data_IF_245686329048
#
_entry.id   IF_245686329048
#
_cell.length_a   1.000
_cell.length_b   1.000
_cell.length_c   1.000
_cell.angle_alpha   90.00
_cell.angle_beta   90.00
_cell.angle_gamma   90.00
#
_symmetry.space_group_name_H-M   'P 1'
#
loop_
_entity.id
_entity.type
_entity.pdbx_description
1 polymer ?
#
# COMPACT_ATOMS: atom_id res chain seq x y z
N UNK A 1 -26.00 -15.54 -27.76
CA UNK A 1 -26.25 -15.57 -26.07
C UNK A 1 -26.79 -14.54 -24.88
N UNK A 2 -27.38 -15.32 -24.48
CA UNK A 2 -28.30 -14.02 -23.42
C UNK A 2 -27.93 -14.04 -22.40
N UNK A 3 -28.41 -13.54 -21.71
CA UNK A 3 -27.94 -13.73 -20.02
C UNK A 3 -28.56 -15.02 -18.93
N UNK A 4 -29.60 -15.63 -19.72
CA UNK A 4 -30.04 -16.71 -19.24
C UNK A 4 -28.73 -18.36 -19.36
N UNK A 5 -27.86 -17.78 -20.06
CA UNK A 5 -27.17 -18.99 -20.58
C UNK A 5 -25.55 -18.53 -19.74
N UNK A 6 -25.43 -17.79 -19.06
CA UNK A 6 -24.61 -17.08 -17.83
C UNK A 6 -24.06 -18.54 -17.05
N UNK A 7 -25.17 -19.08 -16.42
CA UNK A 7 -24.69 -20.03 -15.56
C UNK A 7 -24.28 -21.58 -16.14
N UNK A 8 -24.43 -21.73 -17.53
CA UNK A 8 -24.08 -22.85 -17.93
C UNK A 8 -22.29 -22.49 -18.51
N UNK A 9 -22.71 -21.11 -18.84
CA UNK A 9 -20.69 -20.41 -19.27
C UNK A 9 -20.13 -20.46 -18.67
N UNK A 10 -20.49 -20.12 -17.05
CA UNK A 10 -19.22 -20.22 -15.75
C UNK A 10 -19.33 -21.57 -15.40
N UNK A 11 -20.11 -22.86 -15.47
CA UNK A 11 -20.01 -24.11 -15.46
C UNK A 11 -18.77 -24.53 -16.83
N UNK A 12 -19.01 -24.29 -17.94
CA UNK A 12 -17.90 -24.77 -18.96
C UNK A 12 -16.57 -23.97 -18.49
N UNK A 13 -16.37 -22.84 -18.34
CA UNK A 13 -15.21 -22.05 -18.02
C UNK A 13 -14.37 -22.87 -16.74
N UNK A 14 -15.36 -22.87 -15.31
CA UNK A 14 -14.99 -23.84 -14.67
C UNK A 14 -14.36 -25.24 -15.14
N UNK A 15 -14.91 -25.65 -15.57
CA UNK A 15 -14.52 -27.49 -15.76
C UNK A 15 -13.71 -27.37 -16.78
N UNK A 16 -13.22 -26.08 -17.45
CA UNK A 16 -12.05 -25.78 -18.22
C UNK A 16 -10.40 -25.77 -17.58
N UNK A 17 -10.97 -24.83 -16.82
CA UNK A 17 -9.66 -24.43 -15.72
C UNK A 17 -9.25 -25.18 -15.33
N UNK A 18 -9.79 -25.83 -14.53
CA UNK A 18 -9.74 -27.18 -13.64
C UNK A 18 -8.77 -28.03 -14.36
N UNK A 19 -8.77 -28.19 -15.67
CA UNK A 19 -8.07 -29.49 -16.28
C UNK A 19 -6.51 -29.07 -15.78
N UNK A 20 -6.19 -27.74 -15.79
CA UNK A 20 -4.25 -27.41 -15.79
C UNK A 20 -4.64 -26.45 -14.62
N UNK A 21 -3.16 -26.56 -14.17
CA UNK A 21 -3.04 -25.56 -13.31
C UNK A 21 -2.40 -24.54 -13.39
N UNK A 22 -2.52 -23.10 -12.72
CA UNK A 22 -2.32 -21.86 -12.95
C UNK A 22 -1.22 -21.45 -13.97
N UNK A 23 0.44 -22.49 -13.35
CA UNK A 23 1.34 -21.83 -14.55
C UNK A 23 1.12 -22.50 -16.05
N UNK A 24 0.35 -23.26 -15.78
CA UNK A 24 -0.28 -24.35 -17.54
C UNK A 24 -0.52 -23.29 -18.00
N UNK A 25 -2.02 -22.12 -17.50
CA UNK A 25 -2.33 -21.79 -18.10
C UNK A 25 -1.36 -20.24 -18.59
N UNK A 26 -1.04 -20.01 -17.68
CA UNK A 26 -0.28 -18.93 -18.19
C UNK A 26 0.64 -19.01 -19.11
N UNK A 27 1.45 -20.17 -19.52
CA UNK A 27 1.97 -20.58 -20.52
C UNK A 27 1.05 -20.74 -21.58
N UNK A 28 -0.31 -20.98 -21.82
CA UNK A 28 -0.92 -21.36 -22.69
C UNK A 28 -1.46 -19.73 -23.05
N UNK A 29 -1.68 -18.92 -22.68
CA UNK A 29 -2.07 -17.74 -22.69
C UNK A 29 -0.74 -16.44 -22.92
N UNK A 30 0.19 -16.93 -22.91
CA UNK A 30 1.26 -15.69 -22.71
C UNK A 30 1.64 -15.57 -24.23
N UNK A 31 1.48 -14.10 -24.72
CA UNK A 31 2.34 -14.11 -26.30
C UNK A 31 0.34 -13.77 -27.01
N UNK A 32 -0.38 -14.24 -26.30
CA UNK A 32 -1.65 -14.54 -27.48
C UNK A 32 -2.09 -12.91 -27.30
N UNK A 33 -3.45 -12.24 -27.78
CA UNK A 33 -4.56 -11.35 -28.20
C UNK A 33 -5.67 -11.96 -26.88
N UNK A 34 -5.29 -12.22 -25.75
CA UNK A 34 -6.38 -12.67 -24.92
C UNK A 34 -5.97 -11.88 -23.48
N UNK A 35 -7.10 -10.87 -22.89
CA UNK A 35 -6.37 -10.26 -21.52
C UNK A 35 -6.81 -11.15 -20.71
N UNK A 36 -5.66 -12.05 -19.79
CA UNK A 36 -5.48 -12.89 -19.15
C UNK A 36 -4.40 -12.45 -18.28
N UNK A 37 -4.60 -13.14 -17.08
CA UNK A 37 -4.15 -12.61 -15.78
C UNK A 37 -4.07 -13.25 -15.05
N UNK A 38 -2.90 -13.84 -14.18
CA UNK A 38 -2.95 -14.99 -12.74
C UNK A 38 -3.54 -14.19 -11.44
N UNK A 39 -4.28 -14.82 -11.08
CA UNK A 39 -4.69 -13.97 -9.53
C UNK A 39 -3.44 -14.23 -9.11
N UNK A 40 -2.89 -13.32 -8.53
CA UNK A 40 -1.48 -13.28 -7.30
C UNK A 40 -2.28 -13.20 -5.86
N UNK A 41 -0.99 -13.49 -5.16
CA UNK A 41 -1.07 -13.46 -3.85
C UNK A 41 0.04 -11.79 -3.35
N UNK A 42 -0.12 -11.61 -2.41
CA UNK A 42 0.73 -9.98 -2.37
C UNK A 42 1.89 -10.68 -2.14
N UNK A 43 2.79 -11.82 -1.90
CA UNK A 43 4.42 -12.40 -1.91
C UNK A 43 4.35 -12.45 -3.37
N UNK A 44 3.83 -13.07 -4.07
CA UNK A 44 3.70 -13.18 -5.82
C UNK A 44 3.70 -12.21 -6.25
N UNK A 45 2.87 -11.02 -6.30
CA UNK A 45 2.66 -9.55 -6.66
C UNK A 45 4.22 -9.22 -6.22
N UNK A 46 4.80 -8.80 -5.32
CA UNK A 46 5.43 -7.99 -4.77
C UNK A 46 6.99 -8.40 -5.36
N UNK A 47 7.60 -9.89 -5.92
CA UNK A 47 8.29 -10.23 -6.31
C UNK A 47 8.07 -10.77 -8.27
N UNK A 48 6.90 -10.02 -8.87
CA UNK A 48 6.03 -10.32 -10.48
C UNK A 48 7.83 -9.32 -10.94
N UNK A 49 7.64 -9.52 -11.81
CA UNK A 49 8.91 -9.00 -13.15
C UNK A 49 8.64 -7.98 -13.62
N UNK A 50 7.16 -7.46 -13.65
CA UNK A 50 6.54 -6.16 -13.74
C UNK A 50 6.59 -5.03 -12.54
N UNK A 51 6.41 -5.33 -11.32
CA UNK A 51 6.04 -4.96 -9.85
C UNK A 51 7.84 -4.66 -10.02
N UNK A 52 8.85 -5.68 -10.17
CA UNK A 52 10.46 -5.64 -9.93
C UNK A 52 11.20 -4.06 -10.64
N UNK A 53 10.22 -4.28 -12.05
CA UNK A 53 11.20 -3.16 -12.98
C UNK A 53 10.66 -2.14 -12.53
N UNK A 54 9.32 -1.67 -12.09
CA UNK A 54 8.61 -0.83 -11.88
C UNK A 54 9.42 -0.38 -10.73
N UNK A 55 9.87 -1.07 -9.77
CA UNK A 55 10.00 -0.50 -8.36
C UNK A 55 8.56 -0.47 -7.35
N UNK A 56 7.39 -1.03 -7.66
CA UNK A 56 6.19 -0.62 -7.36
C UNK A 56 6.11 -0.55 -5.92
N UNK A 57 7.00 -1.79 -5.25
CA UNK A 57 6.95 -1.49 -4.11
C UNK A 57 8.60 -1.18 -3.47
N UNK A 58 7.92 -0.62 -1.81
CA UNK A 58 9.18 -0.46 -0.62
C UNK A 58 9.49 -1.61 0.30
N UNK A 59 10.15 -1.79 0.88
CA UNK A 59 10.45 -2.17 1.91
C UNK A 59 10.91 -1.19 3.32
N UNK A 60 10.16 -1.46 4.29
CA UNK A 60 10.71 -0.85 5.43
C UNK A 60 11.66 -1.39 6.26
N UNK A 61 12.69 -0.76 7.56
CA UNK A 61 13.26 -1.60 8.16
C UNK A 61 13.02 -2.53 8.94
N UNK A 62 12.12 -2.80 9.09
CA UNK A 62 11.16 -4.08 9.90
C UNK A 62 10.87 -4.94 8.86
N UNK A 63 11.01 -5.15 7.71
CA UNK A 63 10.86 -5.77 6.41
C UNK A 63 9.58 -5.90 5.81
N UNK A 64 8.67 -5.17 6.19
CA UNK A 64 7.32 -4.87 5.67
C UNK A 64 7.35 -4.35 4.15
N UNK A 65 6.82 -4.81 3.53
CA UNK A 65 6.15 -4.63 2.26
C UNK A 65 5.45 -3.52 2.13
N UNK A 66 5.40 -2.72 1.33
CA UNK A 66 4.03 -1.68 0.98
C UNK A 66 4.23 -0.79 -0.37
N UNK A 67 3.37 -0.89 -0.70
CA UNK A 67 3.55 -0.34 -2.46
C UNK A 67 3.97 1.40 -2.26
N UNK A 68 4.51 1.74 -3.47
CA UNK A 68 5.10 3.13 -3.46
C UNK A 68 4.09 4.32 -3.93
N UNK A 69 3.87 5.36 -3.37
CA UNK A 69 2.64 6.23 -3.84
C UNK A 69 2.38 6.21 -5.21
N UNK A 70 1.63 6.20 -5.57
CA UNK A 70 1.06 6.41 -7.70
C UNK A 70 0.44 7.01 -7.57
N UNK A 71 0.24 8.31 -8.78
CA UNK A 71 1.03 7.59 -10.09
C UNK A 71 2.73 8.50 -9.21
N UNK A 72 3.59 7.28 -10.59
CA UNK A 72 5.02 8.07 -10.77
C UNK A 72 5.02 9.29 -11.38
N UNK A 73 4.97 9.91 -10.84
CA UNK A 73 5.46 11.46 -11.69
C UNK A 73 7.02 11.40 -11.92
N UNK A 74 6.97 12.37 -13.60
CA UNK A 74 8.40 12.38 -14.15
C UNK A 74 9.02 13.43 -13.28
N UNK A 75 8.02 14.11 -13.44
CA UNK A 75 8.89 15.74 -12.83
C UNK A 75 9.10 16.28 -11.85
N UNK A 76 7.87 15.55 -10.52
CA UNK A 76 7.84 15.53 -9.07
C UNK A 76 7.84 14.01 -8.53
N UNK A 77 8.62 13.35 -8.54
CA UNK A 77 8.56 12.25 -8.18
C UNK A 77 8.33 12.29 -6.38
N UNK A 78 7.48 11.25 -6.00
CA UNK A 78 6.64 11.39 -4.39
C UNK A 78 7.52 10.61 -3.72
N UNK A 79 8.44 11.40 -2.90
CA UNK A 79 9.48 10.21 -1.95
C UNK A 79 8.80 9.95 -0.91
N UNK A 80 8.97 8.22 -0.67
CA UNK A 80 7.91 7.84 0.40
C UNK A 80 8.82 7.92 2.02
N UNK A 81 7.62 8.20 2.88
CA UNK A 81 8.35 8.54 4.08
C UNK A 81 8.73 6.80 4.56
N UNK A 82 9.92 5.99 5.14
CA UNK A 82 10.08 4.90 5.65
C UNK A 82 10.26 5.34 7.08
N UNK A 83 9.35 6.26 7.68
CA UNK A 83 9.82 6.84 9.11
C UNK A 83 8.81 5.75 9.82
N UNK A 84 8.46 5.70 10.97
CA UNK A 84 7.18 5.51 11.46
C UNK A 84 5.94 6.29 11.75
N UNK A 85 4.70 5.85 12.01
CA UNK A 85 3.56 6.71 12.58
C UNK A 85 4.27 7.45 13.32
N UNK A 86 3.25 9.02 13.32
CA UNK A 86 3.15 9.54 14.79
C UNK A 86 2.39 9.04 16.15
N UNK A 87 3.11 9.00 16.92
CA UNK A 87 2.23 9.06 18.00
C UNK A 87 1.12 10.15 18.00
N UNK A 88 -0.04 10.08 19.13
CA UNK A 88 -0.85 10.69 19.53
C UNK A 88 0.00 11.95 20.31
N UNK A 89 0.08 13.02 20.20
CA UNK A 89 0.44 14.11 20.91
C UNK A 89 2.12 14.71 20.80
N UNK A 90 2.36 13.30 19.74
CA UNK A 90 4.12 13.86 19.08
C UNK A 90 4.76 15.23 18.58
N UNK A 91 4.05 15.42 17.57
CA UNK A 91 3.98 17.00 17.11
C UNK A 91 3.65 18.47 17.93
N UNK A 92 2.45 17.93 18.18
CA UNK A 92 1.64 19.14 19.30
C UNK A 92 2.39 20.06 19.63
N UNK A 93 3.73 20.01 20.42
CA UNK A 93 4.32 21.24 20.96
C UNK A 93 4.67 21.85 19.40
N UNK A 94 5.63 21.10 18.60
CA UNK A 94 6.29 21.37 17.55
C UNK A 94 5.39 22.83 16.56
N UNK A 95 3.94 21.99 16.27
CA UNK A 95 2.92 22.61 15.76
C UNK A 95 2.53 24.02 16.22
N UNK A 96 2.19 24.19 17.54
CA UNK A 96 1.78 24.94 18.49
C UNK A 96 2.71 26.01 18.39
N UNK A 97 4.16 25.62 18.31
CA UNK A 97 5.25 26.79 18.12
C UNK A 97 5.06 27.72 16.99
N UNK A 98 4.67 26.40 16.22
CA UNK A 98 5.18 27.23 14.89
C UNK A 98 3.69 28.14 14.61
N UNK A 99 2.62 27.91 14.91
CA UNK A 99 1.43 28.81 15.00
C UNK A 99 1.63 30.28 15.99
N UNK A 100 2.67 29.88 16.89
CA UNK A 100 2.80 31.31 17.67
C UNK A 100 2.97 31.24 19.35
N UNK A 101 2.31 30.36 19.22
CA UNK A 101 1.34 30.14 20.95
C UNK A 101 3.67 29.90 21.50
N UNK A 102 3.05 30.77 22.70
CA UNK A 102 4.41 30.84 23.73
C UNK A 102 4.67 29.38 24.11
N UNK A 103 5.60 29.17 25.30
CA UNK A 103 5.62 27.98 26.02
C UNK A 103 5.22 27.53 27.33
N UNK A 104 4.36 29.07 27.89
CA UNK A 104 3.61 29.17 28.76
C UNK A 104 2.16 28.69 28.49
N UNK A 105 1.81 28.87 27.17
CA UNK A 105 0.01 28.94 26.42
C UNK A 105 0.59 27.23 26.63
N UNK A 106 1.42 26.64 25.85
CA UNK A 106 1.09 24.93 25.52
C UNK A 106 1.24 24.52 26.98
N UNK A 107 1.82 24.80 27.88
CA UNK A 107 1.96 24.24 29.01
C UNK A 107 0.80 24.32 29.71
N UNK A 108 -0.02 25.81 29.53
CA UNK A 108 -1.25 25.47 30.45
C UNK A 108 -2.21 24.99 29.88
N UNK A 109 -2.89 25.12 28.63
CA UNK A 109 -3.37 23.63 27.69
C UNK A 109 -2.64 22.24 28.00
N UNK A 110 -1.70 22.11 28.28
CA UNK A 110 -1.65 20.49 28.38
C UNK A 110 -1.95 20.10 30.44
N UNK A 111 -1.80 21.14 30.88
CA UNK A 111 -2.23 21.37 32.41
C UNK A 111 -3.99 21.21 32.55
N UNK A 112 -4.60 21.64 31.53
CA UNK A 112 -6.07 21.70 31.33
C UNK A 112 -6.75 20.59 30.43
N UNK A 113 -5.73 19.85 30.38
CA UNK A 113 -6.28 18.58 29.26
C UNK A 113 -6.71 19.11 28.26
N UNK A 114 -6.20 20.01 27.55
CA UNK A 114 -7.04 20.46 26.48
C UNK A 114 -5.85 20.08 25.03
N UNK A 115 -5.03 19.85 25.53
CA UNK A 115 -4.14 18.82 24.25
C UNK A 115 -3.19 18.16 25.25
N UNK A 116 -2.64 16.99 24.19
CA UNK A 116 -1.76 15.62 24.87
C UNK A 116 -0.31 16.35 23.86
N UNK A 117 0.64 16.11 24.69
CA UNK A 117 1.82 16.19 24.15
C UNK A 117 2.87 14.91 24.77
N UNK A 118 3.36 14.25 23.83
CA UNK A 118 4.25 12.59 24.02
C UNK A 118 5.20 13.03 23.26
N UNK A 119 6.49 13.17 24.14
CA UNK A 119 7.86 13.49 23.71
C UNK A 119 8.15 11.57 23.61
N UNK A 120 8.65 11.41 22.52
CA UNK A 120 9.24 9.62 22.40
C UNK A 120 10.55 10.25 23.36
N UNK A 121 10.68 9.14 24.66
CA UNK A 121 11.63 9.40 25.63
C UNK A 121 12.90 8.27 24.92
N UNK A 122 13.06 7.87 23.22
CA UNK A 122 14.33 7.37 22.94
C UNK A 122 13.83 7.17 21.56
N UNK A 123 15.06 7.82 21.00
CA UNK A 123 15.32 7.78 19.21
C UNK A 123 15.21 6.14 18.89
N UNK A 124 14.22 5.61 18.92
CA UNK A 124 13.52 4.83 18.27
C UNK A 124 13.53 4.72 16.89
#
# INVERSE_FOLDING_TARGET
MSIADWPEMKKKFADVFAKKTKAEWCQIFDGTDACVTPVLTIEEALHHSHNRERASFITDEEQHASPRPAPQLSRTPAIPCLKRDAFAGEHTEEVLKEFGFSQEEIHQLCSERVIESSKPKANL
#
